data_IF_725642463861
#
_entry.id   IF_725642463861
#
_cell.length_a   1.000
_cell.length_b   1.000
_cell.length_c   1.000
_cell.angle_alpha   90.00
_cell.angle_beta   90.00
_cell.angle_gamma   90.00
#
_symmetry.space_group_name_H-M   'P 1'
#
loop_
_entity.id
_entity.type
_entity.pdbx_description
1 polymer ?
#
# COMPACT_ATOMS: atom_id res chain seq x y z
N UNK A 1 -49.69 18.17 1.64
CA UNK A 1 -49.06 17.50 0.40
C UNK A 1 -47.41 17.51 1.07
N UNK A 2 -46.61 16.46 1.46
CA UNK A 2 -45.33 16.33 1.83
C UNK A 2 -44.98 16.11 0.49
N UNK A 3 -43.89 17.36 0.29
CA UNK A 3 -43.22 18.07 -0.75
C UNK A 3 -42.00 16.08 -1.03
N UNK A 4 -41.90 16.29 -2.51
CA UNK A 4 -41.08 15.23 -2.87
C UNK A 4 -39.83 14.94 -1.80
N UNK A 5 -38.88 15.84 -1.17
CA UNK A 5 -37.88 15.96 -0.60
C UNK A 5 -38.50 14.96 1.26
N UNK A 6 -39.06 14.76 1.71
CA UNK A 6 -39.19 14.54 2.47
C UNK A 6 -39.61 12.82 2.35
N UNK A 7 -39.80 12.64 1.38
CA UNK A 7 -40.45 10.78 1.21
C UNK A 7 -38.71 10.22 0.42
N UNK A 8 -37.98 11.19 0.30
CA UNK A 8 -36.29 10.29 -0.02
C UNK A 8 -36.39 10.18 1.85
N UNK A 9 -35.95 11.09 2.50
CA UNK A 9 -35.39 10.71 3.70
C UNK A 9 -36.28 9.57 4.41
N UNK A 10 -37.39 9.68 4.40
CA UNK A 10 -38.48 8.59 5.19
C UNK A 10 -38.22 6.91 4.52
N UNK A 11 -37.38 7.19 3.35
CA UNK A 11 -36.71 5.70 3.06
C UNK A 11 -35.54 5.69 3.08
N UNK A 12 -34.49 6.58 3.67
CA UNK A 12 -32.78 6.15 4.19
C UNK A 12 -32.09 7.15 3.48
N UNK A 13 -32.51 7.74 2.34
CA UNK A 13 -31.67 8.70 1.57
C UNK A 13 -30.84 10.04 2.34
N UNK A 14 -29.57 9.97 2.64
CA UNK A 14 -28.99 10.94 3.08
C UNK A 14 -28.83 12.38 2.14
N UNK A 15 -28.55 13.59 2.40
CA UNK A 15 -27.91 14.44 1.82
C UNK A 15 -26.76 14.52 1.99
N UNK A 16 -25.80 14.25 0.68
CA UNK A 16 -24.49 14.37 1.21
C UNK A 16 -24.06 16.01 1.18
N UNK A 17 -22.97 16.45 2.04
CA UNK A 17 -22.10 17.31 2.23
C UNK A 17 -21.14 16.72 1.87
N UNK A 18 -20.21 17.73 1.14
CA UNK A 18 -19.10 17.89 0.68
C UNK A 18 -17.84 17.79 2.03
N UNK A 19 -17.56 17.09 2.31
CA UNK A 19 -16.12 16.95 3.48
C UNK A 19 -15.51 17.37 2.88
N UNK A 20 -14.55 17.97 3.37
CA UNK A 20 -13.11 18.06 3.35
C UNK A 20 -11.98 17.26 3.55
N UNK A 21 -11.78 16.52 2.34
CA UNK A 21 -10.53 15.60 2.04
C UNK A 21 -9.38 16.28 3.23
N UNK A 22 -9.68 15.23 4.60
CA UNK A 22 -8.23 15.73 5.65
C UNK A 22 -7.20 14.41 5.79
N UNK A 23 -7.29 13.75 5.20
CA UNK A 23 -5.70 12.74 4.62
C UNK A 23 -6.32 11.41 3.42
N UNK A 24 -5.15 10.84 2.50
CA UNK A 24 -5.02 10.45 1.57
C UNK A 24 -4.67 9.05 1.63
N UNK A 25 -5.59 7.76 0.97
CA UNK A 25 -4.67 6.96 0.85
C UNK A 25 -4.19 6.75 -0.49
N UNK A 26 -2.92 6.72 -0.48
CA UNK A 26 -1.73 6.83 -1.83
C UNK A 26 -0.94 5.56 -1.85
N UNK A 27 -1.12 5.08 -3.11
CA UNK A 27 -0.21 3.66 -3.42
C UNK A 27 0.23 3.97 -4.55
N UNK A 28 2.06 3.81 -4.05
CA UNK A 28 2.67 4.32 -5.35
C UNK A 28 3.14 2.86 -5.45
N UNK A 29 3.74 2.86 -6.87
CA UNK A 29 4.91 1.71 -7.56
C UNK A 29 5.75 2.14 -8.50
N UNK A 30 6.74 1.57 -8.73
CA UNK A 30 7.89 1.59 -9.13
C UNK A 30 9.00 0.55 -9.34
N UNK A 31 10.22 0.71 -9.98
CA UNK A 31 11.29 0.03 -10.00
C UNK A 31 11.95 0.19 -8.35
N UNK A 32 13.21 -0.81 -8.49
CA UNK A 32 14.05 -0.71 -7.21
C UNK A 32 14.72 0.99 -7.61
N UNK A 33 14.93 1.90 -6.33
CA UNK A 33 15.58 3.10 -6.81
C UNK A 33 15.02 4.02 -8.01
N UNK A 34 13.57 4.04 -7.72
CA UNK A 34 12.65 5.17 -8.58
C UNK A 34 12.26 5.92 -7.86
N UNK A 35 12.58 6.53 -6.13
CA UNK A 35 12.32 7.14 -5.64
C UNK A 35 10.99 7.15 -4.77
N UNK A 36 10.64 5.82 -4.93
CA UNK A 36 9.17 5.66 -4.07
C UNK A 36 9.32 5.78 -2.24
N UNK A 37 10.64 5.65 -1.59
CA UNK A 37 10.77 5.71 -0.08
C UNK A 37 10.69 7.01 -0.15
N UNK A 38 11.52 7.77 -1.04
CA UNK A 38 11.70 9.46 -1.45
C UNK A 38 10.39 10.04 -1.03
N UNK A 39 9.56 9.76 -1.78
CA UNK A 39 8.18 10.58 -1.88
C UNK A 39 7.54 9.55 -0.54
N UNK A 40 6.97 8.84 -0.22
CA UNK A 40 6.63 8.44 1.14
C UNK A 40 7.29 9.26 2.55
N UNK A 41 8.31 9.17 2.81
CA UNK A 41 9.19 10.32 3.57
C UNK A 41 9.02 11.76 2.87
N UNK A 42 8.00 12.79 1.78
CA UNK A 42 7.42 13.61 2.07
C UNK A 42 6.65 14.06 2.73
N UNK A 43 5.58 13.14 3.07
CA UNK A 43 4.68 13.23 3.35
C UNK A 43 4.44 13.73 4.89
N UNK A 44 3.40 14.03 5.34
CA UNK A 44 3.24 15.01 6.48
C UNK A 44 3.70 14.08 8.17
N UNK A 45 4.86 14.42 8.69
CA UNK A 45 4.95 13.84 9.72
C UNK A 45 4.12 14.46 11.42
N UNK A 46 4.44 13.66 12.31
CA UNK A 46 5.17 12.52 13.11
C UNK A 46 4.25 11.74 12.11
N UNK A 47 5.70 10.40 12.03
CA UNK A 47 5.32 9.43 11.08
C UNK A 47 5.16 7.81 11.62
N UNK A 48 4.70 6.94 10.89
CA UNK A 48 5.14 5.49 11.52
C UNK A 48 5.34 4.79 9.91
N UNK A 49 6.52 3.88 9.54
CA UNK A 49 7.64 3.46 9.06
C UNK A 49 7.07 1.84 9.09
N UNK A 50 6.22 0.65 8.85
CA UNK A 50 6.42 -0.56 8.48
C UNK A 50 7.22 -0.98 7.26
N UNK A 51 8.22 -1.23 7.53
CA UNK A 51 9.51 -1.37 6.74
C UNK A 51 9.48 -2.92 6.47
N UNK A 52 9.48 -3.71 5.44
CA UNK A 52 9.43 -4.93 5.04
C UNK A 52 10.36 -4.74 3.99
N UNK A 53 11.52 -4.19 3.84
CA UNK A 53 12.38 -3.85 3.04
C UNK A 53 13.86 -3.92 3.60
N UNK A 54 15.25 -3.65 2.99
CA UNK A 54 16.24 -3.08 3.07
C UNK A 54 16.14 -1.69 2.77
N UNK A 55 15.77 -1.22 2.19
CA UNK A 55 15.69 0.08 1.35
C UNK A 55 15.57 1.09 2.34
N UNK A 56 15.55 1.15 3.44
CA UNK A 56 15.40 2.76 3.89
C UNK A 56 16.61 3.45 4.43
N UNK A 57 17.49 2.67 5.22
CA UNK A 57 18.72 2.99 5.21
C UNK A 57 19.47 3.61 4.06
N UNK A 58 19.84 4.90 4.62
CA UNK A 58 20.72 5.99 3.55
C UNK A 58 19.58 7.15 2.74
N UNK A 59 18.05 7.07 3.46
CA UNK A 59 17.06 7.50 2.71
C UNK A 59 16.62 8.40 4.10
N UNK A 60 16.18 7.54 4.81
CA UNK A 60 15.83 8.42 6.22
C UNK A 60 16.44 9.25 6.95
N UNK A 61 17.76 9.29 7.07
CA UNK A 61 18.50 9.85 7.70
C UNK A 61 18.27 11.42 7.04
N UNK A 62 18.57 11.87 5.88
CA UNK A 62 18.44 13.15 5.62
C UNK A 62 16.74 13.56 6.21
N UNK A 63 15.64 13.30 6.46
CA UNK A 63 14.41 13.29 6.69
C UNK A 63 14.52 13.58 7.92
N UNK A 64 15.31 12.76 8.94
CA UNK A 64 15.24 13.11 10.45
C UNK A 64 16.21 14.01 10.66
N UNK A 65 17.44 14.52 9.95
CA UNK A 65 18.15 15.52 9.98
C UNK A 65 17.50 17.09 9.78
N UNK A 66 16.52 16.71 8.89
CA UNK A 66 15.40 18.08 8.40
C UNK A 66 14.49 18.06 9.73
N UNK A 67 14.55 17.21 10.46
CA UNK A 67 13.81 17.52 11.49
C UNK A 67 12.68 16.29 11.93
N UNK A 68 12.30 15.64 10.99
CA UNK A 68 11.26 15.18 10.63
C UNK A 68 11.21 13.71 11.71
N UNK A 69 10.01 13.64 12.52
CA UNK A 69 9.78 12.84 13.65
C UNK A 69 9.55 11.36 12.75
N UNK A 70 10.03 10.60 12.76
CA UNK A 70 10.08 8.59 11.97
C UNK A 70 10.04 7.57 13.22
N UNK A 71 9.17 7.06 13.54
CA UNK A 71 9.03 5.66 14.11
C UNK A 71 8.79 4.56 13.32
N UNK A 72 10.30 3.67 13.37
CA UNK A 72 10.07 2.31 12.55
C UNK A 72 9.35 0.67 13.05
N UNK A 73 8.97 0.40 12.51
CA UNK A 73 8.31 -0.84 12.48
C UNK A 73 8.66 -2.11 11.97
N UNK A 74 9.83 -2.76 11.57
CA UNK A 74 10.39 -4.03 11.05
C UNK A 74 9.38 -5.20 10.53
N UNK A 75 9.32 -5.28 9.82
CA UNK A 75 7.81 -6.64 9.48
C UNK A 75 9.12 -7.77 9.15
N UNK A 76 9.20 -8.97 10.30
CA UNK A 76 9.72 -9.71 10.19
C UNK A 76 9.52 -11.17 9.28
N UNK A 77 9.08 -10.95 7.97
CA UNK A 77 9.02 -12.24 7.07
C UNK A 77 9.69 -13.76 7.64
N UNK A 78 9.06 -14.53 7.86
CA UNK A 78 8.94 -16.06 8.50
C UNK A 78 9.89 -16.23 7.23
N UNK A 79 11.16 -17.26 7.25
CA UNK A 79 11.62 -18.17 6.60
C UNK A 79 10.47 -18.97 5.92
N UNK A 80 10.90 -19.07 4.40
CA UNK A 80 9.91 -19.84 3.59
C UNK A 80 10.49 -21.13 3.50
N UNK A 81 9.57 -22.18 3.52
CA UNK A 81 9.64 -23.39 3.69
C UNK A 81 10.70 -23.62 2.02
N UNK A 82 11.45 -24.80 2.16
CA UNK A 82 12.66 -25.15 1.09
C UNK A 82 11.43 -26.07 0.25
N UNK A 83 11.69 -25.58 -0.99
CA UNK A 83 10.74 -26.45 -1.99
C UNK A 83 11.26 -27.88 -2.52
N UNK A 84 10.81 -29.00 -1.48
CA UNK A 84 11.13 -30.21 -1.92
C UNK A 84 10.32 -31.05 -2.97
N UNK A 85 11.86 -31.29 -3.95
CA UNK A 85 11.41 -32.14 -5.22
C UNK A 85 10.54 -33.38 -4.72
N UNK A 86 9.55 -33.90 -4.99
CA UNK A 86 9.68 -35.30 -5.12
C UNK A 86 9.25 -36.05 -6.31
N UNK A 87 10.09 -37.04 -6.04
CA UNK A 87 9.93 -37.97 -7.52
C UNK A 87 8.91 -38.65 -7.64
N UNK A 88 7.57 -38.65 -8.10
CA UNK A 88 6.43 -39.21 -8.02
C UNK A 88 6.27 -40.26 -8.94
N UNK A 89 7.24 -40.45 -10.18
CA UNK A 89 7.54 -41.74 -11.15
C UNK A 89 9.03 -41.19 -11.78
N UNK A 90 9.56 -42.23 -12.40
CA UNK A 90 10.89 -42.42 -13.27
C UNK A 90 10.56 -41.23 -14.37
N UNK A 91 9.22 -40.81 -14.78
CA UNK A 91 9.26 -39.59 -15.61
C UNK A 91 8.59 -38.84 -15.32
N UNK A 92 8.04 -37.97 -13.81
CA UNK A 92 7.42 -36.78 -13.41
C UNK A 92 8.15 -37.06 -12.28
N UNK A 93 8.81 -35.52 -12.19
CA UNK A 93 9.15 -34.69 -10.74
C UNK A 93 7.89 -33.90 -10.63
N UNK A 94 7.33 -33.56 -8.99
CA UNK A 94 6.54 -32.71 -8.70
C UNK A 94 7.26 -32.02 -7.35
N UNK A 95 7.37 -30.61 -8.37
CA UNK A 95 8.00 -29.62 -6.65
C UNK A 95 6.67 -29.32 -6.03
N UNK A 96 6.10 -29.88 -4.72
CA UNK A 96 5.51 -29.58 -3.69
C UNK A 96 5.90 -29.09 -2.70
N UNK A 97 5.59 -27.76 -2.59
CA UNK A 97 5.78 -27.24 -1.12
C UNK A 97 4.71 -27.37 -0.03
N UNK A 98 4.91 -28.27 0.72
CA UNK A 98 4.28 -28.90 2.12
C UNK A 98 3.85 -27.59 2.79
N UNK A 99 3.14 -27.47 3.70
CA UNK A 99 2.60 -26.75 4.40
C UNK A 99 3.85 -26.67 5.45
N UNK A 100 4.20 -25.47 6.02
CA UNK A 100 4.75 -25.29 7.64
C UNK A 100 4.37 -24.99 8.21
N UNK A 101 4.32 -26.01 8.91
CA UNK A 101 3.39 -25.52 10.56
C UNK A 101 4.12 -24.57 11.52
N UNK A 102 5.51 -24.24 11.46
CA UNK A 102 6.40 -23.46 12.12
C UNK A 102 6.15 -22.19 11.19
N UNK A 103 6.54 -21.83 9.77
CA UNK A 103 6.52 -21.07 8.83
C UNK A 103 4.90 -20.11 9.16
N UNK A 104 3.89 -20.82 8.97
CA UNK A 104 2.53 -20.45 9.24
C UNK A 104 2.40 -20.01 10.65
N UNK A 105 2.31 -20.30 11.43
CA UNK A 105 2.68 -19.73 13.04
C UNK A 105 3.49 -18.81 13.08
N UNK A 106 4.77 -18.52 12.94
CA UNK A 106 5.58 -17.81 12.74
C UNK A 106 4.88 -16.17 11.53
N UNK A 107 4.29 -16.14 10.61
CA UNK A 107 3.56 -15.58 10.01
C UNK A 107 2.39 -14.73 10.36
N UNK A 108 1.48 -15.67 11.11
CA UNK A 108 0.59 -15.31 11.77
C UNK A 108 0.78 -14.85 13.32
N UNK A 109 1.92 -15.03 14.23
CA UNK A 109 2.00 -13.76 14.88
C UNK A 109 2.64 -12.56 14.60
N UNK A 110 3.15 -12.93 13.73
CA UNK A 110 3.87 -11.65 13.07
C UNK A 110 2.68 -10.32 12.21
N UNK A 111 2.05 -11.59 11.77
CA UNK A 111 0.91 -10.45 11.12
C UNK A 111 -0.21 -9.45 12.18
N UNK A 112 -0.32 -10.50 13.49
CA UNK A 112 -0.76 -9.93 14.80
C UNK A 112 -0.29 -8.50 15.19
N UNK A 113 1.12 -9.04 15.46
CA UNK A 113 1.76 -7.81 15.62
C UNK A 113 1.73 -6.61 14.77
N UNK A 114 1.73 -6.74 13.52
CA UNK A 114 1.43 -5.56 12.57
C UNK A 114 0.30 -5.24 12.46
N UNK A 115 -0.75 -5.76 13.04
CA UNK A 115 -2.20 -5.13 13.39
C UNK A 115 -2.24 -4.31 14.54
N UNK A 116 -1.67 -5.06 15.49
CA UNK A 116 -1.32 -3.94 16.48
C UNK A 116 -0.37 -2.86 16.64
N UNK A 117 0.41 -2.98 15.67
CA UNK A 117 1.33 -1.49 15.28
C UNK A 117 0.27 -0.94 14.77
N UNK A 118 -0.09 -1.23 13.90
CA UNK A 118 -1.06 -0.30 12.63
C UNK A 118 -2.03 0.46 13.47
N UNK A 119 -3.10 -0.33 14.79
CA UNK A 119 -3.83 -0.45 15.06
C UNK A 119 -3.40 1.27 16.28
N UNK A 120 -2.15 0.94 17.11
CA UNK A 120 -1.68 2.20 17.92
C UNK A 120 -1.46 3.49 16.93
N UNK A 121 -0.85 3.18 16.20
CA UNK A 121 -0.63 4.30 14.97
C UNK A 121 -2.19 5.16 14.76
N UNK A 122 -2.90 4.19 14.68
CA UNK A 122 -3.86 5.17 14.20
C UNK A 122 -5.36 5.43 15.18
N UNK A 123 -4.78 5.04 16.45
CA UNK A 123 -5.50 5.88 17.63
C UNK A 123 -4.38 6.86 18.07
N UNK A 124 -3.48 6.87 18.08
CA UNK A 124 -2.56 7.69 18.59
C UNK A 124 -2.54 9.25 17.70
N UNK A 125 -3.03 10.37 18.18
CA UNK A 125 -3.50 11.82 17.05
C UNK A 125 -2.45 12.51 17.02
N UNK A 126 -1.15 12.22 17.50
CA UNK A 126 0.16 12.77 17.06
C UNK A 126 0.46 12.30 15.77
N UNK A 127 0.48 10.70 15.61
CA UNK A 127 0.47 10.54 14.51
C UNK A 127 -0.17 10.88 13.45
N UNK A 128 0.64 11.36 11.89
CA UNK A 128 0.03 11.98 10.69
C UNK A 128 -0.32 10.74 9.79
N UNK A 129 1.25 10.42 9.64
CA UNK A 129 1.66 9.32 8.29
C UNK A 129 1.63 7.85 8.48
N UNK A 130 0.87 7.15 8.11
CA UNK A 130 1.45 5.84 8.11
C UNK A 130 1.88 5.04 6.63
N UNK A 131 3.31 4.55 6.77
CA UNK A 131 3.72 4.19 5.42
C UNK A 131 3.81 2.86 5.42
N UNK A 132 3.67 2.17 5.02
CA UNK A 132 4.09 0.76 4.38
C UNK A 132 4.84 0.21 3.27
N UNK A 133 6.37 0.12 3.46
CA UNK A 133 7.15 0.21 2.55
C UNK A 133 7.82 -1.44 2.95
N UNK A 134 7.59 -2.67 2.00
CA UNK A 134 6.44 -2.33 0.73
C UNK A 134 4.96 -3.19 0.83
N UNK A 135 3.96 -2.84 0.26
CA UNK A 135 2.62 -3.23 0.13
C UNK A 135 3.05 -4.28 -0.13
N UNK A 136 4.08 -5.10 -0.72
CA UNK A 136 3.95 -6.47 -1.79
C UNK A 136 4.37 -7.14 -0.29
N UNK A 137 5.37 -7.01 0.31
CA UNK A 137 5.41 -7.71 1.53
C UNK A 137 4.37 -7.82 2.70
N UNK A 138 3.53 -6.69 2.58
CA UNK A 138 2.81 -6.84 3.47
C UNK A 138 1.37 -7.71 3.21
N UNK A 139 0.95 -7.90 2.06
CA UNK A 139 0.82 -8.88 1.32
C UNK A 139 0.99 -10.31 1.26
N UNK A 140 2.54 -10.50 1.16
CA UNK A 140 3.07 -11.95 1.23
C UNK A 140 3.16 -12.51 2.42
N UNK A 141 2.97 -11.32 3.86
CA UNK A 141 2.88 -11.31 5.16
C UNK A 141 1.53 -12.16 5.73
N UNK A 142 0.53 -11.52 5.26
CA UNK A 142 -0.95 -12.08 5.15
C UNK A 142 -1.60 -13.38 4.46
N UNK A 143 -0.79 -13.58 3.14
CA UNK A 143 -0.87 -14.98 2.40
C UNK A 143 -0.68 -16.01 3.55
N UNK A 144 1.18 -15.84 3.58
CA UNK A 144 1.93 -16.73 4.70
C UNK A 144 1.08 -16.94 5.83
N UNK A 145 0.40 -15.91 6.84
CA UNK A 145 -0.79 -16.34 7.71
C UNK A 145 -2.01 -17.19 7.68
N UNK A 146 -2.48 -17.34 6.61
CA UNK A 146 -3.50 -18.19 5.90
C UNK A 146 -3.06 -19.32 5.48
N UNK A 147 -1.86 -19.20 4.82
CA UNK A 147 -2.04 -20.42 3.77
C UNK A 147 -0.45 -21.45 4.42
N UNK A 148 0.04 -20.53 4.92
CA UNK A 148 1.52 -21.22 5.41
C UNK A 148 2.55 -21.32 4.02
N UNK A 149 2.10 -20.95 3.16
CA UNK A 149 2.75 -21.19 1.91
C UNK A 149 2.70 -19.62 0.94
N UNK A 150 3.55 -19.78 0.13
CA UNK A 150 3.42 -18.39 -0.84
C UNK A 150 3.30 -18.97 -2.26
N UNK A 151 3.72 -20.11 -2.68
CA UNK A 151 3.85 -20.32 -3.93
C UNK A 151 2.51 -21.79 -4.05
N UNK A 152 2.09 -22.05 -4.93
CA UNK A 152 1.31 -23.03 -5.43
C UNK A 152 -0.17 -23.53 -4.90
N UNK A 153 -0.43 -21.83 -4.41
CA UNK A 153 -1.75 -21.49 -3.86
C UNK A 153 -3.01 -21.59 -5.31
N UNK A 154 -3.75 -22.35 -4.74
CA UNK A 154 -4.93 -22.35 -6.06
C UNK A 154 -5.64 -20.75 -6.09
N UNK A 155 -5.79 -20.35 -6.87
CA UNK A 155 -6.31 -19.11 -7.18
C UNK A 155 -7.77 -19.11 -6.54
N UNK A 156 -8.75 -19.80 -6.35
CA UNK A 156 -9.68 -19.95 -5.89
C UNK A 156 -9.83 -19.77 -4.20
N UNK A 157 -8.93 -19.92 -3.66
CA UNK A 157 -8.35 -20.22 -2.34
C UNK A 157 -8.36 -18.30 -1.93
N UNK A 158 -8.16 -17.16 -2.62
CA UNK A 158 -7.72 -16.13 -2.50
C UNK A 158 -9.13 -15.40 -2.30
N UNK A 159 -10.34 -15.88 -2.77
CA UNK A 159 -11.55 -15.45 -2.99
C UNK A 159 -11.69 -15.67 -1.69
N UNK A 160 -11.51 -16.72 -0.73
CA UNK A 160 -11.80 -16.86 1.05
C UNK A 160 -11.19 -15.62 1.77
N UNK A 161 -10.07 -15.29 1.46
CA UNK A 161 -9.08 -14.32 2.27
C UNK A 161 -9.09 -13.08 1.77
N UNK A 162 -9.10 -12.82 0.63
CA UNK A 162 -9.44 -11.53 0.09
C UNK A 162 -10.00 -10.73 0.80
N UNK A 163 -11.58 -11.10 1.40
CA UNK A 163 -12.34 -10.18 2.20
C UNK A 163 -11.47 -9.63 3.16
N UNK A 164 -10.83 -10.50 4.10
CA UNK A 164 -10.08 -10.12 5.90
C UNK A 164 -9.45 -8.94 5.31
N UNK A 165 -8.59 -9.34 3.92
CA UNK A 165 -7.20 -8.61 3.69
C UNK A 165 -7.96 -6.88 3.42
N UNK A 166 -8.93 -7.01 2.60
CA UNK A 166 -9.84 -6.13 1.93
C UNK A 166 -10.46 -5.31 3.31
N UNK A 167 -10.56 -5.74 4.49
CA UNK A 167 -11.50 -5.51 5.95
C UNK A 167 -10.09 -4.89 6.37
N UNK A 168 -9.03 -4.94 6.79
CA UNK A 168 -7.93 -4.33 6.73
C UNK A 168 -7.68 -3.41 5.88
N UNK A 169 -7.74 -3.15 5.44
CA UNK A 169 -7.57 -1.75 4.20
C UNK A 169 -8.65 -1.26 4.12
N UNK A 170 -9.67 -1.24 4.30
CA UNK A 170 -10.88 -0.75 4.54
C UNK A 170 -10.71 0.10 6.21
N UNK A 171 -10.36 -0.56 6.91
CA UNK A 171 -9.72 0.34 8.04
C UNK A 171 -8.93 1.16 8.11
N UNK A 172 -7.89 0.87 7.26
CA UNK A 172 -6.64 2.08 7.01
C UNK A 172 -7.59 2.87 6.39
N UNK A 173 -8.71 3.21 5.23
CA UNK A 173 -8.95 3.86 4.70
C UNK A 173 -10.44 4.91 4.91
N UNK A 174 -10.78 4.28 6.27
CA UNK A 174 -11.43 4.81 7.51
C UNK A 174 -10.74 5.60 8.13
N UNK A 175 -9.55 5.78 8.28
CA UNK A 175 -8.99 6.29 9.37
C UNK A 175 -8.37 7.93 8.24
N UNK A 176 -8.35 7.64 7.32
CA UNK A 176 -7.90 8.73 6.53
C UNK A 176 -9.26 9.91 6.90
N UNK A 177 -10.51 9.35 6.68
CA UNK A 177 -11.50 9.98 6.62
C UNK A 177 -12.22 10.67 7.67
N UNK A 178 -12.31 10.11 8.92
CA UNK A 178 -12.55 10.29 10.59
C UNK A 178 -10.97 10.79 11.08
N UNK A 179 -9.98 10.34 11.09
CA UNK A 179 -8.77 10.47 11.95
C UNK A 179 -7.73 11.42 11.06
N UNK A 180 -8.12 11.83 10.27
CA UNK A 180 -7.51 12.15 8.80
C UNK A 180 -5.81 11.97 9.03
N UNK A 181 -5.76 10.36 8.96
CA UNK A 181 -4.53 10.04 8.74
C UNK A 181 -4.16 10.23 7.04
N UNK A 182 -2.82 10.02 6.62
CA UNK A 182 -2.00 9.74 5.73
C UNK A 182 -1.96 8.54 5.42
N UNK A 183 -2.27 7.20 4.51
CA UNK A 183 -1.66 6.24 4.61
C UNK A 183 -1.17 6.05 2.84
N UNK A 184 0.09 5.67 3.02
CA UNK A 184 0.79 5.38 1.84
C UNK A 184 1.47 4.15 1.81
N UNK A 185 1.20 3.31 0.76
CA UNK A 185 1.50 1.79 0.30
C UNK A 185 2.81 1.95 -1.02
N UNK A 186 3.48 1.43 -0.54
CA UNK A 186 4.83 1.43 -1.74
C UNK A 186 4.69 0.13 -2.05
N UNK A 187 4.74 0.02 -3.89
CA UNK A 187 5.02 -1.47 -4.36
C UNK A 187 6.06 -1.51 -5.00
N UNK A 188 6.35 -3.15 -5.20
CA UNK A 188 7.26 -3.48 -6.44
C UNK A 188 6.63 -3.41 -7.54
N UNK A 189 7.36 -3.65 -8.43
CA UNK A 189 6.51 -3.76 -9.94
C UNK A 189 7.11 -5.56 -9.91
N UNK A 190 6.33 -5.90 -10.77
CA UNK A 190 6.20 -7.28 -11.02
C UNK A 190 6.46 -7.24 -12.88
N UNK A 191 6.78 -8.08 -13.60
CA UNK A 191 7.37 -8.67 -14.77
C UNK A 191 5.63 -9.12 -15.57
N UNK A 192 5.11 -8.93 -16.25
CA UNK A 192 4.03 -9.70 -16.81
C UNK A 192 4.12 -10.80 -17.79
N UNK A 193 3.84 -12.12 -17.92
CA UNK A 193 4.16 -13.11 -18.71
C UNK A 193 3.05 -13.63 -19.63
N UNK A 194 3.27 -13.76 -20.64
CA UNK A 194 2.30 -14.36 -21.77
C UNK A 194 2.91 -15.62 -22.18
N UNK A 195 2.03 -16.47 -21.97
CA UNK A 195 2.62 -18.26 -22.36
C UNK A 195 4.18 -18.49 -22.13
N UNK A 196 3.96 -17.87 -20.81
CA UNK A 196 5.60 -18.14 -19.86
C UNK A 196 6.52 -17.04 -20.65
N UNK A 197 6.56 -16.44 -21.73
CA UNK A 197 7.27 -15.45 -22.11
C UNK A 197 7.40 -14.17 -21.61
N UNK A 198 8.57 -13.78 -20.63
CA UNK A 198 8.00 -12.46 -19.97
C UNK A 198 8.46 -11.00 -21.35
N UNK A 199 6.97 -10.19 -20.95
CA UNK A 199 6.83 -9.24 -21.74
C UNK A 199 7.33 -8.30 -21.12
N UNK A 200 7.52 -6.60 -22.11
CA UNK A 200 7.79 -5.66 -21.62
C UNK A 200 6.97 -4.75 -20.14
N UNK A 201 5.78 -5.58 -20.13
CA UNK A 201 4.95 -4.98 -19.45
C UNK A 201 5.49 -4.66 -17.72
N UNK A 202 5.10 -4.46 -17.26
CA UNK A 202 4.82 -4.47 -15.88
C UNK A 202 3.85 -4.13 -15.19
N UNK A 203 3.19 -5.00 -14.13
CA UNK A 203 2.25 -4.41 -12.77
C UNK A 203 2.75 -4.44 -11.71
N UNK A 204 1.54 -4.05 -10.87
CA UNK A 204 1.78 -3.79 -9.34
C UNK A 204 2.11 -5.02 -9.00
N UNK A 205 3.11 -5.54 -7.84
CA UNK A 205 2.86 -6.56 -7.38
C UNK A 205 2.26 -6.43 -5.63
N UNK A 206 1.52 -7.61 -5.35
CA UNK A 206 0.58 -7.19 -4.49
C UNK A 206 -0.55 -7.46 -4.14
N UNK A 207 -1.49 -7.27 -3.69
CA UNK A 207 -3.09 -7.19 -3.69
C UNK A 207 -3.86 -6.85 -4.45
N UNK A 208 -4.44 -7.51 -5.53
CA UNK A 208 -5.00 -6.79 -6.43
C UNK A 208 -6.18 -5.45 -6.17
N UNK A 209 -7.00 -5.40 -5.24
CA UNK A 209 -7.75 -4.73 -5.12
C UNK A 209 -7.77 -3.58 -4.19
N UNK A 210 -6.07 -3.31 -4.31
CA UNK A 210 -5.78 -1.63 -3.68
C UNK A 210 -6.87 -0.53 -5.02
N UNK A 211 -6.39 -0.76 -6.14
CA UNK A 211 -7.39 0.16 -7.16
C UNK A 211 -8.78 0.72 -6.38
N UNK A 212 -9.25 -0.29 -5.80
CA UNK A 212 -10.96 0.03 -5.46
C UNK A 212 -10.62 1.21 -3.96
N UNK A 213 -9.79 0.79 -3.13
CA UNK A 213 -9.79 1.59 -1.96
C UNK A 213 -8.88 2.90 -1.99
N UNK A 214 -7.67 2.64 -2.82
CA UNK A 214 -6.42 4.21 -3.50
C UNK A 214 -7.39 5.00 -3.24
N UNK A 215 -6.99 6.39 -3.08
CA UNK A 215 -7.52 7.74 -3.42
C UNK A 215 -6.63 7.81 -4.63
N UNK A 216 -5.30 8.08 -4.32
CA UNK A 216 -4.09 7.98 -5.32
C UNK A 216 -3.62 6.77 -6.14
N UNK A 217 -3.41 6.91 -7.23
CA UNK A 217 -2.38 5.48 -7.74
C UNK A 217 -0.99 6.34 -8.63
N UNK A 218 0.24 6.17 -8.06
CA UNK A 218 1.14 6.60 -9.44
C UNK A 218 2.64 5.61 -9.31
N UNK A 219 2.72 6.13 -10.24
CA UNK A 219 3.99 5.32 -10.93
C UNK A 219 5.33 6.40 -10.73
N UNK A 220 6.11 6.13 -9.68
CA UNK A 220 7.12 6.66 -9.51
C UNK A 220 8.80 6.55 -10.96
N UNK A 221 9.49 6.96 -11.13
CA UNK A 221 10.27 6.88 -12.47
C UNK A 221 11.41 8.09 -11.80
N UNK A 222 12.62 7.70 -12.60
CA UNK A 222 13.56 8.51 -12.10
C UNK A 222 14.07 8.75 -13.49
N UNK A 223 14.53 9.78 -14.00
CA UNK A 223 15.18 10.41 -15.14
C UNK A 223 16.60 10.11 -15.21
N UNK A 224 17.60 9.15 -15.68
CA UNK A 224 18.47 9.23 -15.73
C UNK A 224 19.51 9.84 -16.31
N UNK A 225 19.10 10.60 -16.96
CA UNK A 225 20.06 11.96 -17.53
C UNK A 225 20.04 13.11 -16.01
N UNK A 226 19.07 13.06 -15.70
CA UNK A 226 19.05 14.31 -14.70
C UNK A 226 18.47 13.72 -13.31
N UNK A 227 18.67 12.61 -12.64
CA UNK A 227 18.28 12.20 -11.83
C UNK A 227 17.24 12.33 -11.21
N UNK A 228 16.58 13.34 -11.60
CA UNK A 228 15.12 13.96 -10.83
C UNK A 228 14.10 12.70 -10.63
N UNK A 229 13.43 12.67 -9.50
CA UNK A 229 12.23 11.51 -9.41
C UNK A 229 10.71 12.49 -10.34
N UNK A 230 9.93 11.47 -10.57
CA UNK A 230 8.75 11.64 -11.11
C UNK A 230 7.41 10.98 -10.59
N UNK A 231 5.87 11.27 -10.71
CA UNK A 231 5.26 10.47 -10.16
C UNK A 231 3.86 11.03 -11.27
N UNK A 232 3.98 9.49 -11.97
CA UNK A 232 2.78 9.38 -13.48
C UNK A 232 1.58 9.14 -12.57
N UNK A 233 0.37 9.49 -12.13
CA UNK A 233 -0.20 9.18 -12.10
C UNK A 233 -1.91 8.33 -12.60
N UNK A 234 -1.53 7.37 -12.20
CA UNK A 234 -3.00 6.53 -12.76
C UNK A 234 -3.91 6.75 -12.25
N UNK A 235 -4.63 7.32 -10.98
CA UNK A 235 -5.62 7.33 -10.57
C UNK A 235 -5.32 8.72 -9.73
N UNK A 236 -6.42 9.29 -9.38
CA UNK A 236 -6.68 10.40 -8.58
C UNK A 236 -7.72 10.82 -8.40
N UNK A 237 -8.71 10.01 -7.46
CA UNK A 237 -9.94 9.88 -7.18
C UNK A 237 -10.87 11.13 -6.69
N UNK A 238 -10.04 11.94 -5.57
CA UNK A 238 -10.52 13.76 -5.30
C UNK A 238 -10.11 14.55 -6.33
N UNK A 239 -9.71 14.70 -7.41
CA UNK A 239 -9.63 15.26 -8.65
C UNK A 239 -9.52 14.70 -10.24
N UNK A 240 -10.27 14.02 -11.02
CA UNK A 240 -9.51 13.33 -11.98
C UNK A 240 -9.16 13.15 -13.26
N UNK A 241 -9.37 14.77 -13.13
CA UNK A 241 -8.55 15.31 -13.99
C UNK A 241 -6.92 15.10 -14.56
N UNK A 242 -6.07 15.30 -13.34
CA UNK A 242 -5.07 14.80 -12.82
C UNK A 242 -4.55 13.61 -13.31
N UNK A 243 -5.43 12.44 -13.61
CA UNK A 243 -5.09 11.23 -14.28
C UNK A 243 -3.98 11.20 -15.79
N UNK A 244 -3.07 10.70 -15.54
CA UNK A 244 -2.07 10.46 -16.91
C UNK A 244 -1.34 11.44 -16.01
N UNK A 245 -1.17 12.40 -15.55
CA UNK A 245 -0.42 13.93 -15.07
C UNK A 245 0.53 13.19 -14.86
N UNK A 246 1.76 13.80 -15.40
CA UNK A 246 3.41 13.09 -14.26
C UNK A 246 4.06 14.91 -13.79
N UNK A 247 4.19 14.54 -12.64
CA UNK A 247 5.09 15.20 -11.78
C UNK A 247 6.26 15.03 -11.55
N UNK A 248 7.29 16.10 -11.91
CA UNK A 248 8.70 15.74 -11.41
C UNK A 248 9.56 16.84 -10.78
N UNK A 249 10.63 16.80 -10.30
CA UNK A 249 11.71 17.21 -9.56
C UNK A 249 10.70 17.79 -8.07
N UNK A 250 11.26 19.13 -8.10
CA UNK A 250 10.14 19.57 -6.45
C UNK A 250 8.29 19.53 -6.21
N UNK A 251 7.78 19.11 -7.83
CA UNK A 251 6.34 18.63 -7.72
C UNK A 251 6.55 17.60 -7.15
N UNK A 252 7.34 16.29 -7.53
CA UNK A 252 7.26 14.86 -7.21
C UNK A 252 7.38 14.52 -5.50
N UNK A 253 6.42 15.46 -4.98
CA UNK A 253 6.50 15.47 -3.85
C UNK A 253 4.76 15.18 -3.10
N UNK A 254 4.86 14.10 -2.04
CA UNK A 254 3.37 13.97 -1.43
C UNK A 254 2.65 15.62 -1.02
N UNK A 255 3.02 16.28 0.04
CA UNK A 255 2.46 17.84 -0.24
C UNK A 255 1.59 18.26 -1.54
N UNK A 256 2.68 18.69 -2.57
CA UNK A 256 2.29 19.08 -3.68
C UNK A 256 1.26 18.25 -4.89
N UNK A 257 1.50 16.84 -4.52
CA UNK A 257 0.36 16.01 -4.90
C UNK A 257 -0.96 16.41 -4.01
N UNK A 258 -0.73 16.22 -2.84
CA UNK A 258 -1.86 15.96 -1.70
C UNK A 258 -2.58 17.44 -2.08
N UNK A 259 -2.07 18.70 -2.10
CA UNK A 259 -2.71 19.87 -2.57
C UNK A 259 -3.21 20.49 -3.79
N UNK A 260 -2.63 19.40 -5.16
CA UNK A 260 -3.30 19.60 -6.20
C UNK A 260 -4.60 18.32 -6.41
N UNK A 261 -4.46 17.46 -5.86
CA UNK A 261 -5.82 16.33 -5.96
C UNK A 261 -6.89 17.17 -4.49
N UNK A 262 -6.71 17.46 -4.07
CA UNK A 262 -7.78 18.21 -2.87
C UNK A 262 -8.27 19.50 -3.02
N UNK A 263 -7.25 20.44 -3.81
CA UNK A 263 -7.79 21.96 -4.26
C UNK A 263 -7.38 22.48 -2.62
N UNK A 264 -6.55 21.99 -1.81
CA UNK A 264 -6.69 22.52 -0.01
C UNK A 264 -5.26 22.68 0.35
N UNK A 265 -5.22 23.65 0.68
CA UNK A 265 -3.34 23.90 1.47
C UNK A 265 -3.11 22.89 2.45
N UNK A 266 -2.15 21.71 2.40
CA UNK A 266 -1.40 20.86 3.18
C UNK A 266 -1.05 21.28 3.98
N UNK A 267 -0.44 22.73 4.66
CA UNK A 267 0.09 23.20 5.32
C UNK A 267 -0.97 23.47 6.64
N UNK A 268 -2.65 22.84 6.02
CA UNK A 268 -3.45 23.04 7.18
C UNK A 268 -4.13 21.35 7.83
N UNK A 269 -2.65 20.34 7.40
CA UNK A 269 -2.80 19.06 7.16
C UNK A 269 -1.53 18.35 8.24
N UNK A 270 -0.66 19.66 8.90
CA UNK A 270 0.52 19.60 9.65
C UNK A 270 -0.38 19.92 11.06
#
# INVERSE_FOLDING_TARGET
MATARTRLIDVGFERMEGTPITGLFVTTMGHTDMGKTTFGLTAPGPMLIFDGDKGLKGVVEKFIAEGKEIHRYSINMPELPETKTIVVDDKKTKNLIAIDQESLKAAQDEWTKLQKATDAGLEDSSIRTLFYDTGSILWELFRLSKFGKTLQVPASAYSAINPEFTQFLNKLKKATEEKRKNIIISHKMRSVYIEDKKTSRYEMAGFGGLDYISDIIGEMRCDKETHEYGLFLHKCKPNGSLRWELFTGDMCTFPMIATMATGQDITEWM
#
